data_IF_618097959133
#
_entry.id   IF_618097959133
#
_cell.length_a   1.000
_cell.length_b   1.000
_cell.length_c   1.000
_cell.angle_alpha   90.00
_cell.angle_beta   90.00
_cell.angle_gamma   90.00
#
_symmetry.space_group_name_H-M   'P 1'
#
loop_
_entity.id
_entity.type
_entity.pdbx_description
1 polymer ?
#
# COMPACT_ATOMS: atom_id res chain seq x y z
N UNK A 1 9.02 13.57 -4.13
CA UNK A 1 9.79 12.48 -3.61
C UNK A 1 10.93 12.85 -2.83
N UNK A 2 11.59 13.80 -3.48
CA UNK A 2 13.16 14.42 -2.57
C UNK A 2 12.70 14.70 -1.42
N UNK A 3 11.98 15.75 -1.49
CA UNK A 3 11.72 16.55 -0.67
C UNK A 3 10.70 16.01 0.88
N UNK A 4 9.98 14.97 0.32
CA UNK A 4 9.70 14.52 1.30
C UNK A 4 10.26 13.52 2.24
N UNK A 5 11.09 12.86 1.63
CA UNK A 5 12.05 12.22 2.00
C UNK A 5 13.50 12.97 3.11
N UNK A 6 13.85 13.99 2.34
CA UNK A 6 14.80 14.66 2.98
C UNK A 6 14.45 15.35 4.49
N UNK A 7 13.16 15.70 4.27
CA UNK A 7 12.14 16.41 5.58
C UNK A 7 12.29 15.10 6.79
N UNK A 8 11.97 14.10 6.02
CA UNK A 8 11.58 12.92 7.04
C UNK A 8 12.92 12.50 7.42
N UNK A 9 14.01 12.43 6.75
CA UNK A 9 15.15 12.11 7.30
C UNK A 9 15.89 12.88 8.37
N UNK A 10 15.96 13.92 7.94
CA UNK A 10 16.30 15.54 9.05
C UNK A 10 15.86 14.94 10.48
N UNK A 11 14.18 14.69 10.42
CA UNK A 11 13.33 14.51 11.64
C UNK A 11 13.63 13.14 12.09
N UNK A 12 13.71 12.16 11.72
CA UNK A 12 14.23 11.30 12.33
C UNK A 12 15.34 11.13 12.99
N UNK A 13 16.83 11.26 12.13
CA UNK A 13 18.06 11.57 12.77
C UNK A 13 18.05 12.47 13.60
N UNK A 14 17.30 13.67 14.02
CA UNK A 14 17.13 14.10 14.96
C UNK A 14 16.92 13.65 15.97
N UNK A 15 15.54 13.56 16.00
CA UNK A 15 14.76 11.85 17.22
C UNK A 15 15.50 11.13 17.61
N UNK A 16 16.09 10.55 16.85
CA UNK A 16 16.67 9.08 17.25
C UNK A 16 18.27 9.29 17.44
N UNK A 17 18.69 10.43 17.49
CA UNK A 17 20.18 10.83 17.30
C UNK A 17 21.70 9.93 16.22
N UNK A 18 20.76 9.93 14.99
CA UNK A 18 21.49 9.19 14.22
C UNK A 18 22.22 10.39 12.82
N UNK A 19 23.03 9.59 12.05
CA UNK A 19 23.78 10.51 11.24
C UNK A 19 24.44 9.33 9.63
N UNK A 20 23.50 10.26 8.96
CA UNK A 20 23.74 9.45 7.70
C UNK A 20 22.48 9.22 6.84
N UNK A 21 22.38 9.20 5.80
CA UNK A 21 20.73 8.58 5.12
C UNK A 21 20.51 7.45 5.61
N UNK A 22 18.63 7.78 5.23
CA UNK A 22 17.74 6.70 5.72
C UNK A 22 17.31 6.03 5.38
N UNK A 23 17.10 6.47 3.71
CA UNK A 23 16.38 5.84 2.62
C UNK A 23 17.26 4.93 1.98
N UNK A 24 17.26 4.15 1.07
CA UNK A 24 18.12 3.51 0.04
C UNK A 24 18.03 3.61 -1.29
N UNK A 25 19.01 4.43 -1.56
CA UNK A 25 18.49 4.65 -3.64
C UNK A 25 17.59 5.74 -3.65
N UNK A 26 17.46 5.86 -4.93
CA UNK A 26 16.66 6.20 -5.18
C UNK A 26 14.79 5.67 -5.72
N UNK A 27 13.99 7.10 -5.07
CA UNK A 27 12.59 6.81 -5.28
C UNK A 27 12.27 6.14 -6.89
N UNK A 28 11.31 5.11 -6.70
CA UNK A 28 11.42 4.64 -8.61
C UNK A 28 9.56 5.14 -8.50
N UNK A 29 9.27 5.15 -9.77
CA UNK A 29 8.03 6.23 -9.95
C UNK A 29 7.72 5.06 -11.08
N UNK A 30 6.59 4.44 -11.67
CA UNK A 30 5.97 4.22 -12.84
C UNK A 30 4.45 4.62 -13.14
N UNK A 31 4.58 5.00 -14.13
CA UNK A 31 3.32 5.82 -15.06
C UNK A 31 2.44 4.14 -15.44
N UNK A 32 0.71 4.54 -14.50
CA UNK A 32 -0.63 3.79 -14.78
C UNK A 32 -0.72 3.61 -15.97
N UNK A 33 -1.16 2.99 -16.84
CA UNK A 33 -1.57 2.85 -18.00
C UNK A 33 -2.69 2.79 -18.09
N UNK A 34 -3.46 1.67 -17.66
CA UNK A 34 -5.07 1.16 -17.50
C UNK A 34 -5.39 1.35 -15.77
N UNK A 35 -6.71 0.62 -16.34
CA UNK A 35 -7.69 0.58 -14.72
C UNK A 35 -6.72 -0.51 -14.55
N UNK A 36 -6.68 -1.73 -15.22
CA UNK A 36 -5.75 -3.16 -14.77
C UNK A 36 -4.57 -2.68 -13.98
N UNK A 37 -3.75 -2.08 -14.50
CA UNK A 37 -2.30 -1.60 -13.70
C UNK A 37 -2.68 -0.93 -12.38
N UNK A 38 -3.75 -0.31 -12.07
CA UNK A 38 -4.27 0.63 -11.03
C UNK A 38 -4.58 -0.50 -10.18
N UNK A 39 -5.78 -1.36 -10.72
CA UNK A 39 -6.05 -2.49 -9.76
C UNK A 39 -5.04 -3.41 -8.90
N UNK A 40 -3.80 -3.58 -9.93
CA UNK A 40 -2.82 -4.75 -9.93
C UNK A 40 -1.92 -4.10 -8.19
N UNK A 41 -1.52 -2.51 -9.06
CA UNK A 41 -0.60 -1.85 -7.77
C UNK A 41 -1.44 -1.69 -6.62
N UNK A 42 -3.03 -1.38 -6.56
CA UNK A 42 -3.42 -1.59 -5.13
C UNK A 42 -3.41 -3.06 -4.57
N UNK A 43 -3.80 -3.99 -5.23
CA UNK A 43 -3.58 -5.15 -4.58
C UNK A 43 -1.88 -5.12 -4.28
N UNK A 44 -0.92 -5.33 -4.90
CA UNK A 44 0.27 -5.06 -4.53
C UNK A 44 0.36 -4.49 -3.13
N UNK A 45 0.51 -3.28 -2.76
CA UNK A 45 0.28 -2.12 -1.81
C UNK A 45 -0.50 -3.07 -0.83
N UNK A 46 -1.82 -3.31 -0.61
CA UNK A 46 -2.60 -4.33 0.33
C UNK A 46 -2.21 -5.63 0.67
N UNK A 47 -1.56 -6.18 -0.17
CA UNK A 47 -0.87 -7.14 0.03
C UNK A 47 0.43 -7.55 0.63
N UNK A 48 1.30 -6.45 0.37
CA UNK A 48 2.83 -6.35 0.74
C UNK A 48 3.03 -6.74 2.24
N UNK A 49 2.11 -6.64 3.14
CA UNK A 49 2.57 -6.50 4.78
C UNK A 49 2.31 -7.83 4.98
N UNK A 50 1.06 -8.81 4.07
CA UNK A 50 1.02 -10.22 4.59
C UNK A 50 2.47 -10.93 4.13
N UNK A 51 2.88 -10.21 2.80
CA UNK A 51 4.59 -10.95 2.18
C UNK A 51 5.03 -10.89 3.41
N UNK A 52 5.70 -10.04 3.32
CA UNK A 52 6.44 -9.72 4.50
C UNK A 52 6.23 -10.11 5.99
N UNK A 53 5.42 -10.96 6.40
CA UNK A 53 4.90 -11.62 7.61
C UNK A 53 3.58 -12.07 7.49
N UNK A 54 4.54 -13.65 6.97
CA UNK A 54 3.42 -15.10 7.23
C UNK A 54 2.18 -14.89 8.03
N UNK A 55 1.30 -15.30 7.90
CA UNK A 55 0.20 -14.99 9.39
C UNK A 55 -0.49 -13.38 9.60
N UNK A 56 0.10 -12.62 9.13
CA UNK A 56 -0.57 -11.01 9.44
C UNK A 56 -2.38 -11.10 8.99
N UNK A 57 -2.61 -10.61 10.14
CA UNK A 57 -4.14 -10.41 9.86
C UNK A 57 -4.19 -9.08 9.40
N UNK A 58 -4.40 -9.20 8.01
CA UNK A 58 -4.74 -7.40 6.87
C UNK A 58 -5.73 -6.57 8.17
N UNK A 59 -6.87 -6.93 8.24
CA UNK A 59 -7.60 -6.52 8.95
C UNK A 59 -7.62 -6.00 10.45
N UNK A 60 -6.18 -6.53 10.81
CA UNK A 60 -5.80 -5.33 12.17
C UNK A 60 -4.93 -4.60 11.53
N UNK A 61 -4.09 -4.52 11.01
CA UNK A 61 -2.55 -3.95 10.02
C UNK A 61 -3.51 -2.68 10.05
N UNK A 62 -2.55 -1.33 10.95
CA UNK A 62 -3.06 0.21 10.94
C UNK A 62 -1.97 0.72 9.89
N UNK A 63 -1.14 0.43 9.74
CA UNK A 63 -0.34 1.00 8.68
C UNK A 63 -0.67 0.73 6.94
N UNK A 64 -2.42 0.46 6.99
CA UNK A 64 -2.46 1.04 5.44
C UNK A 64 -3.81 1.25 5.37
N UNK A 65 -4.42 1.60 4.18
CA UNK A 65 -5.48 2.14 4.02
C UNK A 65 -6.59 1.07 3.65
N UNK A 66 -5.96 -0.34 3.50
CA UNK A 66 -6.64 -1.46 3.49
C UNK A 66 -8.62 -1.25 4.14
N UNK A 67 -8.33 -0.60 5.16
CA UNK A 67 -9.65 -0.49 6.28
C UNK A 67 -10.02 0.41 5.26
N UNK A 68 -9.67 1.60 5.08
CA UNK A 68 -11.19 2.39 4.04
C UNK A 68 -11.31 1.70 2.78
N UNK A 69 -10.88 0.97 2.01
CA UNK A 69 -11.58 -0.24 1.11
C UNK A 69 -12.56 -0.91 1.68
N UNK A 70 -12.65 -1.72 2.65
CA UNK A 70 -13.02 -2.70 2.88
C UNK A 70 -14.33 -2.43 3.92
N UNK A 71 -13.91 -1.23 4.68
CA UNK A 71 -15.17 -0.50 5.81
C UNK A 71 -15.83 0.69 5.47
N UNK A 72 -15.84 1.03 4.34
CA UNK A 72 -15.86 2.50 4.04
C UNK A 72 -15.69 3.36 4.74
N UNK A 73 -14.75 3.23 5.79
CA UNK A 73 -14.35 4.15 6.45
C UNK A 73 -13.92 5.44 5.75
N UNK A 74 -15.14 6.69 5.56
CA UNK A 74 -13.96 7.61 4.22
C UNK A 74 -13.24 8.39 5.50
N UNK A 75 -11.95 8.53 5.48
CA UNK A 75 -10.75 9.58 5.25
C UNK A 75 -11.52 10.21 4.44
N UNK A 76 -11.69 11.30 4.76
CA UNK A 76 -11.86 12.75 4.45
C UNK A 76 -11.16 13.16 3.26
N UNK A 77 -8.84 12.65 3.55
CA UNK A 77 -8.22 13.17 3.00
C UNK A 77 -7.63 11.97 1.90
N UNK A 78 -9.00 10.62 1.44
CA UNK A 78 -8.29 9.46 0.95
C UNK A 78 -9.01 9.23 0.01
N UNK A 79 -9.20 9.59 -1.31
CA UNK A 79 -9.91 9.25 -2.40
C UNK A 79 -9.98 7.76 -2.85
N UNK A 80 -10.54 6.81 -2.59
CA UNK A 80 -11.00 5.26 -2.71
C UNK A 80 -11.54 4.91 -3.88
N UNK A 81 -12.45 6.14 -3.92
CA UNK A 81 -13.34 6.25 -5.07
C UNK A 81 -12.92 5.50 -6.62
N UNK A 82 -12.02 6.10 -7.38
CA UNK A 82 -11.20 5.35 -8.47
C UNK A 82 -10.92 3.92 -8.92
N UNK A 83 -10.67 3.55 -7.66
CA UNK A 83 -10.69 1.87 -7.34
C UNK A 83 -12.02 1.09 -7.04
N UNK A 84 -12.56 2.10 -6.10
CA UNK A 84 -13.93 0.82 -5.80
C UNK A 84 -15.00 0.64 -6.55
N UNK A 85 -15.00 2.04 -7.98
CA UNK A 85 -16.04 2.02 -8.70
C UNK A 85 -15.92 0.94 -9.41
N UNK A 86 -14.58 -0.22 -9.62
CA UNK A 86 -14.45 -1.10 -10.85
C UNK A 86 -14.99 -2.62 -9.65
N UNK A 87 -15.62 -2.43 -8.38
CA UNK A 87 -16.20 -3.61 -7.65
C UNK A 87 -17.63 -3.63 -6.85
N UNK A 88 -18.00 -4.10 -6.58
CA UNK A 88 -19.35 -4.22 -5.62
C UNK A 88 -18.53 -3.90 -4.18
N UNK A 89 -19.22 -4.15 -3.22
CA UNK A 89 -19.01 -3.58 -1.73
C UNK A 89 -18.59 -4.94 -1.99
N UNK A 90 -17.48 -5.40 -0.68
CA UNK A 90 -16.60 -6.78 -0.64
C UNK A 90 -15.45 -7.33 -1.62
N UNK A 91 -16.07 -7.48 -3.34
CA UNK A 91 -15.29 -7.61 -3.87
C UNK A 91 -14.13 -7.24 -4.06
N UNK A 92 -13.67 -5.99 -3.43
CA UNK A 92 -12.09 -6.01 -3.30
C UNK A 92 -11.38 -6.61 -2.46
N UNK A 93 -12.23 -7.21 -1.40
CA UNK A 93 -11.35 -8.26 -0.31
C UNK A 93 -11.13 -9.50 -1.20
N UNK A 94 -12.70 -9.92 -2.16
CA UNK A 94 -12.22 -11.24 -2.89
C UNK A 94 -11.11 -10.94 -3.80
N UNK A 95 -10.89 -9.59 -4.40
CA UNK A 95 -9.67 -9.79 -5.47
C UNK A 95 -8.23 -9.92 -5.37
N UNK A 96 -7.97 -9.32 -3.86
CA UNK A 96 -7.02 -9.16 -3.04
C UNK A 96 -6.82 -10.45 -2.53
N UNK A 97 -7.37 -11.37 -2.21
CA UNK A 97 -7.57 -12.64 -2.08
C UNK A 97 -6.91 -13.54 -3.60
N UNK A 98 -7.93 -13.63 -4.13
CA UNK A 98 -7.27 -13.87 -5.33
C UNK A 98 -6.09 -13.53 -6.13
N UNK A 99 -5.69 -12.36 -6.06
CA UNK A 99 -4.28 -12.23 -6.57
C UNK A 99 -2.82 -12.33 -5.91
N UNK A 100 -3.30 -12.40 -4.34
CA UNK A 100 -2.47 -12.86 -3.12
C UNK A 100 -2.13 -14.96 -3.89
N UNK A 101 -3.47 -15.24 -4.02
CA UNK A 101 -3.14 -17.30 -4.17
C UNK A 101 -2.52 -16.95 -5.62
N UNK A 102 -2.88 -16.11 -6.44
CA UNK A 102 -1.95 -16.72 -7.55
C UNK A 102 -0.82 -15.96 -7.54
N UNK A 103 -0.14 -15.16 -6.97
CA UNK A 103 1.21 -14.78 -7.13
C UNK A 103 2.01 -16.15 -5.98
N UNK A 104 1.51 -16.75 -4.97
CA UNK A 104 2.58 -17.74 -4.48
C UNK A 104 2.40 -18.60 -5.32
N UNK A 105 1.67 -19.07 -6.24
CA UNK A 105 1.69 -20.16 -6.97
C UNK A 105 3.13 -19.64 -8.42
N UNK A 106 3.07 -18.40 -8.52
CA UNK A 106 4.01 -18.30 -9.57
C UNK A 106 5.46 -18.22 -8.88
N UNK A 107 6.04 -18.51 -7.86
CA UNK A 107 7.11 -18.67 -6.69
C UNK A 107 7.43 -19.75 -6.52
#
# INVERSE_FOLDING_TARGET
MHSLSSIYTVYFNIKYQRVGSLFQGTYKARLIKTDEDLLNVSAYIHNNPSKDKPGLNLKKYPYSSYHDYVRKTKNTWLSIEEITKHFVINDYKKYLVEKLNHEEKLG
#
